data_IF_310506430814
#
_entry.id   IF_310506430814
#
_cell.length_a   1.000
_cell.length_b   1.000
_cell.length_c   1.000
_cell.angle_alpha   90.00
_cell.angle_beta   90.00
_cell.angle_gamma   90.00
#
_symmetry.space_group_name_H-M   'P 1'
#
loop_
_entity.id
_entity.type
_entity.pdbx_description
1 polymer ?
#
# COMPACT_ATOMS: atom_id res chain seq x y z
N UNK A 1 -18.74 1.32 -21.48
CA UNK A 1 -19.18 0.72 -20.68
C UNK A 1 -19.38 1.58 -19.13
N UNK A 2 -20.25 1.24 -18.53
CA UNK A 2 -20.51 2.18 -17.58
C UNK A 2 -19.02 1.54 -16.18
N UNK A 3 -18.68 2.81 -15.15
CA UNK A 3 -18.13 2.28 -14.61
C UNK A 3 -18.29 1.28 -13.38
N UNK A 4 -17.25 0.21 -12.86
CA UNK A 4 -17.63 -0.90 -12.23
C UNK A 4 -18.42 -0.83 -10.81
N UNK A 5 -18.22 0.72 -10.46
CA UNK A 5 -18.74 0.93 -9.24
C UNK A 5 -19.81 2.70 -9.20
N UNK A 6 -20.36 2.56 -10.76
CA UNK A 6 -20.57 3.55 -10.63
C UNK A 6 -22.06 3.61 -9.75
N UNK A 7 -22.49 2.64 -9.38
CA UNK A 7 -24.33 2.68 -8.52
C UNK A 7 -23.64 2.77 -7.00
N UNK A 8 -22.58 2.94 -6.58
CA UNK A 8 -22.47 3.09 -5.33
C UNK A 8 -21.53 4.34 -4.90
N UNK A 9 -22.24 5.16 -3.39
CA UNK A 9 -22.85 5.68 -2.85
C UNK A 9 -21.56 6.33 -1.58
N UNK A 10 -20.61 6.93 -1.35
CA UNK A 10 -19.60 6.69 -0.39
C UNK A 10 -19.79 7.83 0.62
N UNK A 11 -20.19 7.71 1.51
CA UNK A 11 -19.33 8.93 3.07
C UNK A 11 -18.36 8.57 3.55
N UNK A 12 -17.19 9.56 3.59
CA UNK A 12 -15.25 9.24 3.55
C UNK A 12 -15.28 10.19 4.65
N UNK A 13 -15.47 9.49 5.66
CA UNK A 13 -15.11 10.45 7.22
C UNK A 13 -13.14 10.41 7.11
N UNK A 14 -12.60 10.10 6.33
CA UNK A 14 -11.36 9.59 6.71
C UNK A 14 -10.13 10.86 6.34
N UNK A 15 -9.00 11.02 7.02
CA UNK A 15 -8.23 11.80 6.16
C UNK A 15 -6.84 11.24 6.51
N UNK A 16 -5.85 11.80 6.22
CA UNK A 16 -4.20 11.33 5.74
C UNK A 16 -4.27 10.45 4.98
N UNK A 17 -4.01 9.35 4.87
CA UNK A 17 -4.08 8.34 3.90
C UNK A 17 -4.62 6.47 3.94
N UNK A 18 -4.41 6.31 4.86
CA UNK A 18 -5.36 5.17 4.33
C UNK A 18 -6.72 5.02 4.21
N UNK A 19 -7.70 5.54 4.98
CA UNK A 19 -8.90 5.99 4.31
C UNK A 19 -8.85 6.44 3.32
N UNK A 20 -8.48 8.01 3.12
CA UNK A 20 -8.55 8.49 1.50
C UNK A 20 -8.14 8.00 0.51
N UNK A 21 -6.88 7.02 0.75
CA UNK A 21 -6.10 6.01 -0.32
C UNK A 21 -7.49 5.06 -0.92
N UNK A 22 -8.19 4.47 0.38
CA UNK A 22 -9.23 3.38 -0.01
C UNK A 22 -10.20 4.13 -0.88
N UNK A 23 -11.05 4.98 -0.35
CA UNK A 23 -12.09 5.68 -0.89
C UNK A 23 -11.72 6.21 -2.51
N UNK A 24 -10.60 6.82 -2.68
CA UNK A 24 -10.04 6.88 -3.63
C UNK A 24 -9.97 6.52 -4.76
N UNK A 25 -9.18 5.06 -4.61
CA UNK A 25 -9.37 3.58 -5.43
C UNK A 25 -10.62 3.25 -6.11
N UNK A 26 -12.25 3.51 -5.06
CA UNK A 26 -13.16 3.17 -5.55
C UNK A 26 -13.74 4.37 -6.03
N UNK A 27 -13.32 4.85 -6.19
CA UNK A 27 -13.85 7.02 -6.93
C UNK A 27 -13.12 6.48 -8.26
N UNK A 28 -11.96 5.61 -8.57
CA UNK A 28 -11.11 5.72 -9.64
C UNK A 28 -11.88 4.33 -10.51
N UNK A 29 -12.90 3.66 -9.71
CA UNK A 29 -13.44 2.39 -10.22
C UNK A 29 -15.50 2.95 -10.32
N UNK A 30 -15.45 3.97 -10.19
CA UNK A 30 -16.72 5.11 -10.51
C UNK A 30 -17.69 5.16 -9.18
N UNK A 31 -17.27 4.43 -7.98
CA UNK A 31 -18.28 5.14 -7.40
C UNK A 31 -18.28 6.54 -7.05
N UNK A 32 -19.01 7.07 -6.43
CA UNK A 32 -19.47 8.62 -6.09
C UNK A 32 -19.13 8.76 -4.62
N UNK A 33 -17.88 9.38 -4.24
CA UNK A 33 -17.58 9.53 -2.87
C UNK A 33 -17.66 11.11 -2.76
N UNK A 34 -18.28 11.42 -1.25
CA UNK A 34 -18.67 12.49 -0.43
C UNK A 34 -17.83 12.38 0.78
N UNK A 35 -16.69 13.38 0.58
CA UNK A 35 -16.15 13.37 1.48
C UNK A 35 -16.68 14.43 2.79
N UNK A 36 -16.86 13.73 3.94
CA UNK A 36 -17.09 14.70 5.36
C UNK A 36 -15.77 15.75 5.90
N UNK A 37 -15.63 16.93 5.62
CA UNK A 37 -14.30 17.63 6.72
C UNK A 37 -15.16 18.49 7.54
N UNK A 38 -14.14 18.42 8.40
CA UNK A 38 -14.29 19.41 9.85
C UNK A 38 -14.02 20.94 9.64
N UNK A 39 -15.04 21.79 9.74
CA UNK A 39 -14.34 23.17 9.01
C UNK A 39 -13.03 23.59 10.31
N UNK A 40 -13.23 22.96 11.58
CA UNK A 40 -12.57 23.29 12.71
C UNK A 40 -10.95 22.87 12.85
N UNK A 41 -10.84 21.87 11.38
CA UNK A 41 -9.87 21.01 12.05
C UNK A 41 -9.40 20.90 10.44
N UNK A 42 -8.31 21.39 10.35
CA UNK A 42 -7.56 21.33 9.38
C UNK A 42 -6.82 19.37 8.88
N UNK A 43 -7.38 18.95 7.72
CA UNK A 43 -6.56 17.42 7.57
C UNK A 43 -4.72 18.19 7.32
N UNK A 44 -3.63 16.89 8.07
CA UNK A 44 -2.78 17.69 7.60
C UNK A 44 -1.95 17.22 6.47
N UNK A 45 -2.83 16.22 5.51
CA UNK A 45 -2.15 15.96 4.14
C UNK A 45 -2.82 17.33 3.42
N UNK A 46 -3.68 18.20 3.90
CA UNK A 46 -3.44 20.20 3.56
C UNK A 46 -2.69 20.60 3.46
N UNK A 47 -1.85 20.59 4.53
CA UNK A 47 -0.49 21.42 4.54
C UNK A 47 0.76 20.78 4.34
N UNK A 48 1.08 18.99 3.91
CA UNK A 48 2.36 18.78 3.54
C UNK A 48 2.78 18.95 2.05
N UNK A 49 4.08 19.59 2.68
CA UNK A 49 4.41 19.37 1.15
C UNK A 49 5.13 18.72 0.19
N UNK A 50 4.95 18.11 -0.96
CA UNK A 50 5.04 19.60 -1.84
C UNK A 50 3.75 20.35 -2.26
N UNK A 51 4.10 21.31 -2.78
CA UNK A 51 2.81 22.26 -3.34
C UNK A 51 3.07 22.32 -4.56
N UNK A 52 1.76 22.11 -5.75
CA UNK A 52 1.56 22.83 -6.64
C UNK A 52 0.41 23.99 -6.65
N UNK A 53 1.12 25.00 -6.67
CA UNK A 53 0.51 26.37 -6.33
C UNK A 53 -0.16 26.23 -5.26
N UNK A 54 -1.31 26.85 -4.51
CA UNK A 54 -1.59 26.68 -3.16
C UNK A 54 -1.92 24.89 -2.57
N UNK A 55 -2.35 23.93 -3.46
CA UNK A 55 -2.77 22.47 -3.36
C UNK A 55 -1.51 21.94 -2.39
N UNK A 56 -1.29 20.84 -1.95
CA UNK A 56 -0.29 19.89 -1.66
C UNK A 56 -0.79 18.98 -2.75
N UNK A 57 0.10 18.24 -2.98
CA UNK A 57 0.32 17.66 -4.42
C UNK A 57 -0.34 15.76 -3.98
N UNK A 58 0.05 15.35 -1.86
CA UNK A 58 -0.90 14.11 -1.80
C UNK A 58 -2.09 14.98 -1.47
N UNK A 59 -2.58 15.74 -0.77
CA UNK A 59 -3.91 16.30 -0.86
C UNK A 59 -4.93 15.94 -2.04
N UNK A 60 -4.21 16.25 -3.20
CA UNK A 60 -5.13 16.87 -4.71
C UNK A 60 -4.92 15.01 -5.26
N UNK A 61 -3.74 14.35 -5.01
CA UNK A 61 -3.75 13.21 -5.60
C UNK A 61 -4.90 12.09 -4.85
N UNK A 62 -4.91 11.82 -3.16
CA UNK A 62 -5.81 11.57 -2.53
C UNK A 62 -7.34 12.01 -2.89
N UNK A 63 -7.55 13.19 -2.84
CA UNK A 63 -8.73 13.44 -3.24
C UNK A 63 -9.60 13.52 -4.85
N UNK A 64 -8.92 13.03 -5.58
CA UNK A 64 -9.17 12.68 -6.80
C UNK A 64 -10.65 12.12 -7.11
N UNK A 65 -11.77 12.47 -7.86
CA UNK A 65 -12.59 12.17 -7.97
C UNK A 65 -13.30 12.34 -6.84
N UNK A 66 -13.59 12.76 -5.48
CA UNK A 66 -14.41 13.25 -4.52
C UNK A 66 -14.95 14.69 -4.45
N UNK A 67 -16.19 14.40 -4.26
CA UNK A 67 -16.83 15.97 -3.87
C UNK A 67 -15.89 15.89 -1.72
N UNK A 68 -16.48 17.34 -1.73
CA UNK A 68 -16.42 17.58 -0.33
C UNK A 68 -17.51 18.45 0.48
N UNK A 69 -18.24 18.18 1.59
CA UNK A 69 -19.07 18.46 2.24
C UNK A 69 -18.34 19.19 3.91
N UNK A 70 -18.08 20.26 3.78
CA UNK A 70 -17.82 20.63 5.46
C UNK A 70 -18.92 20.63 6.57
N UNK A 71 -19.03 19.61 7.69
CA UNK A 71 -19.50 19.13 8.25
C UNK A 71 -19.03 19.71 9.96
N UNK A 72 -19.44 20.11 10.99
CA UNK A 72 -19.11 20.13 12.27
C UNK A 72 -19.63 19.23 12.69
N UNK A 73 -19.04 18.08 13.19
CA UNK A 73 -19.76 16.58 13.87
C UNK A 73 -20.13 16.77 15.01
N UNK A 74 -19.46 17.93 16.00
CA UNK A 74 -20.02 18.66 17.38
C UNK A 74 -21.30 19.45 17.41
N UNK A 75 -21.86 19.63 16.34
CA UNK A 75 -23.14 20.47 16.32
C UNK A 75 -24.28 19.52 15.69
N UNK A 76 -25.47 19.28 16.57
CA UNK A 76 -26.67 18.33 15.91
C UNK A 76 -26.98 18.67 14.50
N UNK A 77 -26.82 19.43 14.08
CA UNK A 77 -27.39 19.55 12.94
C UNK A 77 -26.90 19.33 11.75
N UNK A 78 -25.40 18.88 12.05
CA UNK A 78 -24.26 18.60 11.31
C UNK A 78 -24.63 17.06 11.16
N UNK A 79 -24.96 16.60 12.82
CA UNK A 79 -25.50 14.99 12.81
C UNK A 79 -26.00 14.44 12.57
N UNK A 80 -27.43 15.61 12.76
CA UNK A 80 -28.89 14.74 11.60
C UNK A 80 -28.83 15.11 9.78
N UNK A 81 -27.84 16.16 9.66
CA UNK A 81 -27.38 16.03 8.25
C UNK A 81 -26.53 14.65 7.51
N UNK A 82 -25.77 14.02 8.36
CA UNK A 82 -25.04 12.57 8.17
C UNK A 82 -26.56 11.56 7.96
N UNK A 83 -27.29 11.53 9.21
CA UNK A 83 -28.29 10.86 9.69
C UNK A 83 -28.88 10.93 8.16
N UNK A 84 -29.38 11.64 7.41
CA UNK A 84 -30.06 12.25 6.49
C UNK A 84 -29.99 11.22 5.02
N UNK A 85 -28.51 11.71 4.96
CA UNK A 85 -27.06 11.26 3.61
C UNK A 85 -27.56 9.96 3.94
N UNK A 86 -27.31 9.18 4.61
CA UNK A 86 -27.19 7.77 5.19
C UNK A 86 -28.18 7.13 4.25
N UNK A 87 -29.50 7.89 4.39
CA UNK A 87 -30.49 7.35 3.37
C UNK A 87 -30.18 6.68 2.35
N UNK A 88 -29.80 7.48 1.48
CA UNK A 88 -29.06 7.49 0.18
C UNK A 88 -27.75 6.98 -0.23
N UNK A 89 -27.04 6.90 1.03
CA UNK A 89 -25.40 6.23 0.84
C UNK A 89 -25.10 5.39 1.07
N UNK A 90 -24.65 4.22 0.59
CA UNK A 90 -24.30 2.92 0.39
C UNK A 90 -23.44 2.22 1.75
N UNK A 91 -22.56 3.38 1.93
CA UNK A 91 -21.08 2.50 2.12
C UNK A 91 -20.80 4.29 3.00
N UNK A 92 -19.96 3.69 4.47
CA UNK A 92 -19.65 4.85 5.53
C UNK A 92 -18.05 4.15 5.37
N UNK A 93 -17.16 4.91 4.98
CA UNK A 93 -15.86 4.61 5.57
C UNK A 93 -15.27 5.84 6.43
N UNK A 94 -14.57 5.27 7.45
CA UNK A 94 -14.06 5.89 8.71
C UNK A 94 -12.58 5.65 9.27
N UNK A 95 -11.85 6.43 10.16
CA UNK A 95 -10.61 6.19 10.75
C UNK A 95 -10.47 6.52 11.98
N UNK A 96 -11.50 7.02 12.84
CA UNK A 96 -11.46 7.43 14.10
C UNK A 96 -11.01 6.24 14.53
N UNK A 97 -10.93 6.71 15.85
CA UNK A 97 -10.46 5.90 17.08
C UNK A 97 -11.69 5.02 17.42
N UNK A 98 -11.51 3.90 18.07
CA UNK A 98 -12.90 3.07 18.53
C UNK A 98 -13.75 3.95 19.44
N UNK A 99 -14.91 4.04 19.05
CA UNK A 99 -15.93 4.82 19.70
C UNK A 99 -16.39 6.32 19.63
N UNK A 100 -15.45 6.99 18.75
CA UNK A 100 -15.44 8.16 18.65
C UNK A 100 -16.98 8.42 17.64
N UNK A 101 -17.09 7.56 16.72
CA UNK A 101 -18.42 8.10 15.95
C UNK A 101 -19.56 7.49 16.68
N UNK A 102 -19.46 7.01 17.74
CA UNK A 102 -20.49 6.58 18.42
C UNK A 102 -20.97 7.55 19.77
N UNK A 103 -19.69 8.09 19.95
CA UNK A 103 -19.77 9.70 20.95
C UNK A 103 -20.52 10.93 20.47
N UNK A 104 -20.07 10.52 18.94
CA UNK A 104 -20.85 11.45 17.94
C UNK A 104 -22.14 11.39 17.59
N UNK A 105 -22.89 10.07 17.99
CA UNK A 105 -24.20 9.97 17.60
C UNK A 105 -24.48 8.95 16.08
N UNK A 106 -23.75 9.01 15.70
CA UNK A 106 -23.19 8.33 14.37
C UNK A 106 -22.58 7.13 13.81
N UNK A 107 -22.22 6.16 15.06
CA UNK A 107 -21.88 5.14 15.03
C UNK A 107 -22.67 4.08 14.18
N UNK A 108 -22.09 2.92 13.87
CA UNK A 108 -22.72 1.45 13.40
C UNK A 108 -23.92 1.56 12.96
N UNK A 109 -24.37 1.10 15.13
CA UNK A 109 -25.99 0.47 15.20
C UNK A 109 -26.50 1.94 14.93
N UNK A 110 -26.36 2.88 15.15
CA UNK A 110 -27.72 3.92 14.76
C UNK A 110 -27.38 4.37 13.69
N UNK A 111 -26.90 4.36 12.72
CA UNK A 111 -26.51 4.40 11.07
C UNK A 111 -27.56 3.28 10.35
N UNK A 112 -27.01 2.06 11.15
CA UNK A 112 -27.47 0.79 10.67
C UNK A 112 -29.19 0.74 10.77
N UNK A 113 -29.72 1.42 12.06
CA UNK A 113 -31.10 1.67 12.26
C UNK A 113 -32.10 2.78 11.36
N UNK A 114 -31.20 3.20 10.78
CA UNK A 114 -31.23 4.45 8.80
C UNK A 114 -31.37 3.31 7.97
N UNK A 115 -30.66 2.93 7.84
CA UNK A 115 -30.27 2.16 6.30
C UNK A 115 -29.71 0.89 7.07
N UNK A 116 -30.56 -0.39 6.88
CA UNK A 116 -30.64 -1.57 7.72
C UNK A 116 -29.46 -2.07 6.22
N UNK A 117 -29.45 -1.43 5.25
CA UNK A 117 -28.30 -2.10 3.82
C UNK A 117 -26.82 -1.50 3.82
N UNK A 118 -26.55 -0.73 4.64
CA UNK A 118 -25.26 0.24 5.38
C UNK A 118 -24.25 -0.83 5.01
N UNK A 119 -23.08 -0.75 4.46
CA UNK A 119 -22.29 -1.22 4.87
C UNK A 119 -20.93 -0.26 5.51
N UNK A 120 -20.39 -0.03 6.42
CA UNK A 120 -19.54 0.16 7.51
C UNK A 120 -18.27 0.16 7.33
N UNK A 121 -17.43 0.82 6.90
CA UNK A 121 -15.81 0.13 7.16
C UNK A 121 -15.27 1.57 7.83
N UNK A 122 -14.73 0.38 9.04
CA UNK A 122 -13.98 1.04 10.13
C UNK A 122 -12.29 1.21 10.12
N UNK A 123 -11.56 1.86 9.60
CA UNK A 123 -9.84 1.07 9.61
C UNK A 123 -9.25 1.94 10.35
N UNK A 124 -8.78 1.46 11.30
CA UNK A 124 -7.83 1.44 12.24
C UNK A 124 -6.66 0.99 12.79
N UNK A 125 -5.49 1.47 13.48
CA UNK A 125 -4.52 0.99 13.91
C UNK A 125 -4.47 -0.49 14.66
N UNK A 126 -5.30 -0.58 15.38
CA UNK A 126 -5.21 -1.89 15.91
C UNK A 126 -6.39 -2.73 16.44
N UNK A 127 -7.46 -2.73 15.74
CA UNK A 127 -8.94 -3.18 15.40
C UNK A 127 -10.05 -2.30 16.63
N UNK A 128 -11.19 -2.86 16.40
CA UNK A 128 -12.47 -2.32 17.26
C UNK A 128 -12.20 -2.76 18.88
N UNK A 129 -11.48 -3.79 18.77
CA UNK A 129 -11.27 -4.79 20.28
C UNK A 129 -10.08 -4.83 20.23
N UNK A 130 -9.92 -5.60 21.61
CA UNK A 130 -8.11 -5.97 22.20
C UNK A 130 -7.68 -4.77 23.29
N UNK A 131 -6.50 -5.42 23.58
CA UNK A 131 -5.92 -4.73 24.61
C UNK A 131 -5.28 -2.75 24.09
N UNK A 132 -4.99 -3.20 22.42
CA UNK A 132 -4.90 -1.95 21.67
C UNK A 132 -5.53 -1.09 21.09
N UNK A 133 -6.65 -1.35 21.28
CA UNK A 133 -7.80 -0.82 20.62
C UNK A 133 -7.32 0.84 20.95
N UNK A 134 -7.42 1.72 21.92
CA UNK A 134 -7.66 3.06 22.11
C UNK A 134 -5.94 3.56 21.96
N UNK A 135 -5.25 2.92 21.65
CA UNK A 135 -3.81 3.50 21.54
C UNK A 135 -3.31 4.04 19.97
N UNK A 136 -2.55 5.11 20.11
CA UNK A 136 -1.74 5.45 19.20
C UNK A 136 -0.96 5.03 18.18
N UNK A 137 -1.04 4.83 17.09
CA UNK A 137 0.10 4.27 16.31
C UNK A 137 0.12 4.84 14.85
N UNK A 138 1.44 4.50 14.13
CA UNK A 138 1.09 4.62 12.50
C UNK A 138 1.93 3.88 11.81
N UNK A 139 1.81 3.91 11.29
CA UNK A 139 2.62 2.54 9.77
C UNK A 139 3.66 1.66 10.39
N UNK A 140 4.95 2.56 11.01
CA UNK A 140 6.10 2.10 11.64
C UNK A 140 5.54 1.74 12.89
N UNK A 141 4.68 1.63 13.42
CA UNK A 141 4.12 0.92 14.62
C UNK A 141 3.15 -0.39 14.81
N UNK A 142 2.74 -0.04 13.44
CA UNK A 142 1.82 -1.55 13.01
C UNK A 142 3.57 -2.66 12.28
N UNK A 143 3.54 -2.12 11.61
CA UNK A 143 5.03 -3.24 10.80
C UNK A 143 5.99 -3.86 11.74
N UNK A 144 5.79 -3.06 13.68
CA UNK A 144 6.76 -3.41 14.52
C UNK A 144 6.44 -4.14 15.20
N UNK A 145 4.68 -4.19 15.66
CA UNK A 145 3.85 -5.13 16.24
C UNK A 145 4.08 -6.28 15.43
N UNK A 146 3.17 -6.16 14.05
CA UNK A 146 3.34 -7.19 13.39
C UNK A 146 4.15 -8.12 13.14
N UNK A 147 5.45 -8.03 13.34
CA UNK A 147 6.96 -8.94 12.92
C UNK A 147 6.98 -8.61 11.94
N UNK A 148 6.72 -7.91 10.59
CA UNK A 148 7.30 -7.38 9.53
C UNK A 148 8.59 -6.77 9.58
N UNK A 149 8.65 -5.81 10.14
CA UNK A 149 9.74 -5.12 10.63
C UNK A 149 11.29 -5.90 11.15
N UNK A 150 10.95 -6.98 11.79
CA UNK A 150 11.82 -8.02 12.07
C UNK A 150 12.69 -8.81 11.77
N UNK A 151 12.40 -8.96 10.34
CA UNK A 151 12.97 -9.53 9.16
C UNK A 151 13.31 -8.78 7.77
N UNK A 152 13.03 -7.48 8.17
CA UNK A 152 13.50 -5.89 6.82
C UNK A 152 14.89 -5.76 7.33
N UNK A 153 15.30 -5.17 6.27
CA UNK A 153 16.64 -4.46 6.51
C UNK A 153 17.53 -5.13 6.04
N UNK A 154 18.86 -4.89 6.80
CA UNK A 154 19.78 -5.80 6.90
C UNK A 154 20.73 -6.09 8.51
N UNK A 155 21.30 -7.25 8.54
CA UNK A 155 21.88 -8.05 9.78
C UNK A 155 22.42 -7.01 10.64
N UNK A 156 23.36 -5.81 9.96
CA UNK A 156 24.13 -5.24 11.05
C UNK A 156 23.17 -3.67 11.37
N UNK A 157 22.48 -3.73 10.62
CA UNK A 157 22.12 -1.91 10.70
C UNK A 157 20.18 -1.69 11.29
N UNK A 158 19.90 -2.89 11.66
CA UNK A 158 18.03 -3.24 12.26
C UNK A 158 16.75 -2.91 11.10
N UNK A 159 15.86 -2.62 11.49
CA UNK A 159 14.63 -2.43 10.64
C UNK A 159 15.02 -1.09 10.10
N UNK A 160 15.06 -1.00 8.94
CA UNK A 160 14.44 0.42 8.05
C UNK A 160 13.40 0.83 8.11
N UNK A 161 12.98 2.33 8.04
CA UNK A 161 12.08 3.31 7.91
C UNK A 161 11.78 3.19 6.24
N UNK A 162 10.53 2.41 6.10
CA UNK A 162 9.97 1.96 4.96
C UNK A 162 9.41 3.26 3.86
N UNK A 163 10.04 3.41 2.77
CA UNK A 163 9.50 4.53 1.70
C UNK A 163 8.55 4.68 1.74
N UNK A 164 7.81 3.40 1.42
CA UNK A 164 6.17 3.78 1.62
C UNK A 164 5.54 2.63 2.90
N UNK A 165 4.04 3.57 2.94
CA UNK A 165 3.40 3.31 4.22
C UNK A 165 2.37 1.75 3.98
N UNK A 166 3.38 0.62 4.44
CA UNK A 166 3.04 -0.74 3.99
C UNK A 166 1.77 -1.26 5.05
N UNK A 167 1.64 -0.86 6.17
CA UNK A 167 0.45 -1.18 6.93
C UNK A 167 -0.39 -0.20 6.69
N UNK A 168 -0.41 1.72 6.27
CA UNK A 168 -1.70 2.06 6.28
C UNK A 168 -2.28 1.59 4.93
N UNK A 169 -1.22 1.44 3.63
CA UNK A 169 -1.51 1.07 2.24
C UNK A 169 -2.06 -0.29 2.10
N UNK A 170 -1.15 -1.39 2.35
CA UNK A 170 -1.50 -2.62 1.58
C UNK A 170 -2.53 -3.29 3.01
N UNK A 171 -2.32 -2.81 4.44
CA UNK A 171 -2.65 -3.19 5.50
C UNK A 171 -4.17 -2.86 5.57
N UNK A 172 -4.33 -1.07 5.55
CA UNK A 172 -5.81 -0.49 5.96
C UNK A 172 -6.35 -0.41 4.37
N UNK A 173 -5.95 0.28 3.85
CA UNK A 173 -6.67 0.55 2.26
C UNK A 173 -6.79 -0.17 1.39
N UNK A 174 -5.77 -1.49 1.09
CA UNK A 174 -6.59 -2.45 0.50
C UNK A 174 -7.36 -3.33 0.73
N UNK A 175 -7.00 -3.78 2.10
CA UNK A 175 -7.90 -4.47 2.83
C UNK A 175 -9.64 -3.85 3.06
N UNK A 176 -9.68 -2.72 3.72
CA UNK A 176 -10.89 -1.87 3.18
C UNK A 176 -11.50 -1.99 1.97
N UNK A 177 -10.42 -1.87 0.76
CA UNK A 177 -11.42 -2.32 -0.93
C UNK A 177 -11.94 -3.85 -0.77
N UNK A 178 -10.96 -4.36 -0.63
CA UNK A 178 -11.50 -5.75 -0.78
C UNK A 178 -13.01 -6.39 0.31
N UNK A 179 -12.74 -5.64 1.65
CA UNK A 179 -13.42 -5.35 2.60
C UNK A 179 -15.16 -5.26 2.01
N UNK A 180 -15.12 -4.23 1.44
CA UNK A 180 -16.38 -3.18 1.07
C UNK A 180 -16.85 -4.07 -0.31
N UNK A 181 -15.74 -4.17 -0.82
CA UNK A 181 -16.18 -5.08 -2.19
C UNK A 181 -16.85 -6.60 -1.82
N UNK A 182 -16.50 -7.42 -0.73
CA UNK A 182 -17.05 -8.51 -0.61
C UNK A 182 -18.49 -8.08 0.64
N UNK A 183 -18.81 -7.37 1.07
CA UNK A 183 -19.80 -6.62 1.39
C UNK A 183 -20.95 -6.74 0.61
N UNK A 184 -20.31 -5.51 -0.16
CA UNK A 184 -21.43 -5.05 -1.95
C UNK A 184 -21.91 -6.55 -2.23
N UNK A 185 -20.86 -7.64 -3.08
CA UNK A 185 -21.57 -8.52 -3.14
C UNK A 185 -22.53 -9.37 -2.32
N UNK A 186 -22.07 -9.39 -0.93
CA UNK A 186 -22.85 -10.30 -0.04
C UNK A 186 -24.52 -9.34 0.21
N UNK A 187 -24.34 -8.50 0.05
CA UNK A 187 -25.92 -7.48 0.64
C UNK A 187 -26.49 -8.15 -0.77
N UNK A 188 -25.74 -7.93 -1.61
CA UNK A 188 -26.43 -8.03 -3.12
C UNK A 188 -27.56 -9.27 -2.79
N UNK A 189 -26.95 -10.51 -2.07
CA UNK A 189 -27.78 -11.64 -2.07
C UNK A 189 -28.77 -11.21 -1.19
N UNK A 190 -28.50 -11.07 0.26
CA UNK A 190 -29.07 -11.39 1.37
C UNK A 190 -29.77 -9.81 1.61
N UNK A 191 -29.25 -8.61 1.25
CA UNK A 191 -30.60 -7.40 1.34
C UNK A 191 -29.76 -6.82 2.28
N UNK A 192 -28.50 -7.31 3.19
CA UNK A 192 -28.58 -6.94 4.33
C UNK A 192 -26.82 -5.90 4.35
N UNK A 193 -26.59 -5.02 5.48
CA UNK A 193 -25.20 -4.15 5.13
C UNK A 193 -24.29 -4.71 6.05
N UNK A 194 -22.98 -4.69 6.74
CA UNK A 194 -22.19 -5.49 7.34
C UNK A 194 -21.57 -4.04 7.74
N UNK A 195 -20.53 -4.22 9.39
CA UNK A 195 -19.76 -3.75 9.98
C UNK A 195 -18.02 -4.45 8.96
N UNK A 196 -17.42 -3.91 8.72
CA UNK A 196 -16.31 -4.21 8.54
C UNK A 196 -14.78 -3.30 9.72
N UNK A 197 -14.64 -4.24 10.13
CA UNK A 197 -13.33 -3.44 11.29
C UNK A 197 -11.70 -4.09 10.43
N UNK A 198 -11.48 -3.22 10.05
CA UNK A 198 -9.76 -3.39 9.26
C UNK A 198 -8.70 -2.69 10.22
N UNK A 199 -8.42 -4.06 11.04
CA UNK A 199 -6.93 -3.70 11.77
C UNK A 199 -5.48 -3.22 10.96
N UNK A 200 -4.95 -2.11 10.71
CA UNK A 200 -3.53 -2.10 10.20
C UNK A 200 -3.06 -3.31 10.39
N UNK A 201 -2.93 -3.66 11.67
CA UNK A 201 -1.70 -4.50 12.73
C UNK A 201 -2.19 -6.10 12.33
N UNK A 202 -3.42 -6.49 12.19
CA UNK A 202 -3.69 -7.80 11.85
C UNK A 202 -3.44 -7.78 10.58
N UNK A 203 -3.84 -7.06 9.68
CA UNK A 203 -3.15 -6.80 8.48
C UNK A 203 -2.38 -7.24 7.40
N UNK A 204 -1.07 -6.01 8.43
CA UNK A 204 -0.03 -6.28 8.37
C UNK A 204 0.90 -7.69 9.18
N UNK A 205 0.14 -7.66 10.01
CA UNK A 205 0.48 -9.33 10.14
C UNK A 205 0.51 -10.79 9.79
N UNK A 206 -0.95 -10.38 8.43
CA UNK A 206 -1.27 -11.47 7.77
C UNK A 206 -0.47 -11.50 6.07
N UNK A 207 0.24 -9.75 6.17
CA UNK A 207 1.10 -10.09 4.89
C UNK A 207 2.43 -10.84 5.40
N UNK A 208 3.16 -11.16 6.56
CA UNK A 208 3.92 -12.31 6.73
C UNK A 208 3.51 -13.45 5.91
N UNK A 209 2.80 -13.67 4.61
CA UNK A 209 2.61 -15.14 4.49
C UNK A 209 3.15 -15.80 4.50
N UNK A 210 4.59 -16.34 3.93
CA UNK A 210 5.71 -17.32 3.95
C UNK A 210 6.33 -17.37 5.22
N UNK A 211 6.98 -16.09 5.92
CA UNK A 211 7.27 -16.39 7.36
C UNK A 211 6.85 -16.27 8.30
N UNK A 212 5.75 -16.06 8.31
CA UNK A 212 5.05 -16.13 9.29
C UNK A 212 4.19 -17.95 9.40
N UNK A 213 3.95 -17.99 8.53
CA UNK A 213 3.61 -19.37 8.16
C UNK A 213 4.44 -20.30 8.48
N UNK A 214 6.15 -20.15 8.24
CA UNK A 214 7.14 -21.03 8.43
C UNK A 214 7.39 -21.16 10.08
N UNK A 215 7.33 -19.58 10.87
CA UNK A 215 7.23 -19.73 12.52
C UNK A 215 6.38 -19.95 12.99
N UNK A 216 5.34 -20.04 12.76
CA UNK A 216 3.85 -20.45 13.45
C UNK A 216 3.98 -21.74 13.63
N UNK A 217 3.76 -22.49 12.16
CA UNK A 217 4.42 -24.08 12.96
C UNK A 217 5.26 -24.67 12.80
N UNK A 218 6.77 -23.66 13.57
CA UNK A 218 7.73 -24.20 14.46
C UNK A 218 8.95 -24.15 13.77
N UNK A 219 9.36 -23.68 12.22
CA UNK A 219 10.50 -23.14 11.93
C UNK A 219 11.51 -22.53 12.49
N UNK A 220 12.26 -21.98 12.17
CA UNK A 220 13.52 -21.40 12.48
C UNK A 220 12.74 -19.60 12.30
N UNK A 221 12.78 -18.94 13.24
CA UNK A 221 12.59 -17.35 12.60
C UNK A 221 13.56 -16.86 11.58
N UNK A 222 12.78 -16.05 10.74
CA UNK A 222 13.46 -15.51 9.72
C UNK A 222 13.75 -14.64 10.43
N UNK A 223 15.02 -13.60 9.95
CA UNK A 223 15.92 -12.53 10.57
C UNK A 223 16.49 -12.04 9.37
N UNK A 224 16.80 -10.69 9.35
CA UNK A 224 17.58 -9.80 8.10
C UNK A 224 18.76 -10.48 7.51
N UNK A 225 18.36 -11.01 6.25
CA UNK A 225 20.11 -11.54 5.38
C UNK A 225 19.37 -13.12 5.48
N UNK A 226 18.88 -13.93 6.15
CA UNK A 226 18.47 -15.07 6.50
C UNK A 226 17.78 -15.91 6.13
N UNK A 227 17.00 -15.38 5.23
CA UNK A 227 15.56 -15.82 4.17
C UNK A 227 15.87 -16.13 2.81
N UNK A 228 15.90 -17.20 1.95
CA UNK A 228 16.08 -17.19 0.70
C UNK A 228 15.33 -15.16 -0.02
N UNK A 229 13.96 -15.04 0.35
CA UNK A 229 13.46 -13.49 -0.62
C UNK A 229 14.27 -12.42 0.43
N UNK A 230 14.59 -12.06 1.18
CA UNK A 230 15.62 -11.39 2.11
C UNK A 230 16.85 -10.76 2.26
N UNK A 231 17.84 -11.12 0.92
CA UNK A 231 18.78 -11.12 0.82
C UNK A 231 20.00 -12.25 2.05
N UNK A 232 19.33 -13.10 2.52
CA UNK A 232 19.96 -14.10 2.80
C UNK A 232 20.92 -15.67 1.57
N UNK A 233 20.24 -15.10 0.45
CA UNK A 233 20.61 -15.46 -0.93
C UNK A 233 21.40 -14.57 -1.77
N UNK A 234 21.81 -14.91 -2.74
CA UNK A 234 21.99 -14.03 -4.04
C UNK A 234 20.80 -13.43 -4.79
N UNK A 235 19.72 -13.80 -3.82
CA UNK A 235 18.61 -12.51 -4.44
C UNK A 235 18.53 -11.66 -3.33
N UNK A 236 19.33 -10.18 -4.30
CA UNK A 236 19.54 -8.91 -3.55
C UNK A 236 19.33 -7.89 -4.30
N UNK A 237 19.60 -6.80 -3.88
CA UNK A 237 20.03 -5.53 -4.41
C UNK A 237 22.11 -5.18 -4.15
N UNK A 238 22.47 -5.48 -5.60
CA UNK A 238 23.89 -4.86 -5.64
C UNK A 238 24.30 -3.38 -6.27
N UNK A 239 25.01 -2.89 -5.40
CA UNK A 239 25.33 -1.44 -5.97
C UNK A 239 26.54 -1.52 -6.96
N UNK A 240 26.02 -0.56 -8.01
CA UNK A 240 27.26 -0.32 -9.29
C UNK A 240 27.77 0.50 -9.12
N UNK A 241 29.05 0.82 -10.44
CA UNK A 241 30.10 1.20 -9.79
C UNK A 241 30.09 2.81 -9.88
N UNK A 242 28.85 3.89 -10.09
CA UNK A 242 28.54 5.01 -10.17
C UNK A 242 27.24 4.90 -8.73
N UNK A 243 27.35 3.94 -8.04
CA UNK A 243 26.63 4.11 -6.94
C UNK A 243 25.16 3.81 -6.56
N UNK A 244 24.50 3.65 -7.72
CA UNK A 244 23.22 3.22 -8.48
C UNK A 244 23.15 1.75 -7.94
N UNK A 245 21.86 1.23 -8.38
CA UNK A 245 21.97 -0.40 -7.76
C UNK A 245 20.85 -1.30 -8.45
N UNK A 246 21.20 -2.30 -8.66
CA UNK A 246 20.12 -3.52 -9.57
C UNK A 246 19.56 -3.94 -8.48
N UNK A 247 18.66 -4.55 -9.26
CA UNK A 247 17.79 -6.03 -8.12
C UNK A 247 18.10 -7.09 -8.92
N UNK A 248 18.80 -8.08 -8.01
CA UNK A 248 18.79 -9.77 -9.21
C UNK A 248 17.66 -10.81 -8.24
N UNK A 249 16.96 -10.43 -8.97
CA UNK A 249 15.53 -11.90 -8.73
C UNK A 249 15.87 -13.66 -9.06
N UNK A 250 17.17 -13.77 -9.68
CA UNK A 250 17.34 -14.89 -11.00
C UNK A 250 17.14 -15.95 -9.97
N UNK A 251 16.18 -16.38 -9.61
CA UNK A 251 16.02 -17.82 -8.39
C UNK A 251 16.13 -19.46 -9.04
N UNK A 252 15.33 -19.15 -10.06
CA UNK A 252 14.97 -20.06 -11.14
C UNK A 252 16.11 -20.43 -11.92
N UNK A 253 16.38 -22.46 -12.32
CA UNK A 253 17.72 -22.24 -12.86
C UNK A 253 17.81 -21.66 -14.44
N UNK A 254 16.74 -21.51 -15.33
CA UNK A 254 16.98 -20.67 -16.32
C UNK A 254 17.17 -19.40 -16.48
N UNK A 255 16.97 -18.65 -15.10
CA UNK A 255 17.36 -17.13 -14.72
C UNK A 255 18.71 -16.73 -14.18
N UNK A 256 18.94 -17.74 -13.38
CA UNK A 256 20.14 -17.98 -12.83
C UNK A 256 21.34 -18.53 -13.69
N UNK A 257 20.92 -19.26 -14.67
CA UNK A 257 21.98 -19.57 -15.66
C UNK A 257 22.35 -18.41 -16.83
N UNK A 258 21.41 -17.85 -17.52
CA UNK A 258 21.47 -16.56 -17.93
C UNK A 258 22.13 -15.67 -17.10
N UNK A 259 22.44 -15.25 -15.75
CA UNK A 259 22.73 -14.10 -14.61
C UNK A 259 23.77 -14.44 -14.88
N UNK A 260 24.84 -15.46 -14.87
CA UNK A 260 25.83 -16.06 -14.19
C UNK A 260 26.38 -16.10 -15.57
N UNK A 261 25.88 -16.53 -16.90
CA UNK A 261 26.39 -16.37 -18.37
C UNK A 261 26.32 -14.92 -18.55
N UNK A 262 25.51 -14.20 -18.16
CA UNK A 262 25.95 -12.42 -18.85
C UNK A 262 26.99 -12.06 -18.20
N UNK A 263 26.91 -12.35 -16.39
CA UNK A 263 28.58 -12.35 -15.61
C UNK A 263 29.58 -12.42 -15.90
N UNK A 264 29.25 -13.38 -16.94
CA UNK A 264 30.73 -14.15 -17.02
C UNK A 264 31.20 -15.11 -15.89
N UNK A 265 29.87 -15.81 -14.87
CA UNK A 265 30.48 -16.19 -13.82
C UNK A 265 29.89 -17.91 -13.93
N UNK A 266 30.30 -18.44 -14.74
CA UNK A 266 29.65 -19.93 -15.73
C UNK A 266 30.02 -20.81 -14.61
N UNK A 267 31.21 -21.05 -14.14
CA UNK A 267 31.59 -21.66 -13.07
C UNK A 267 30.58 -21.97 -11.49
N UNK A 268 30.47 -20.96 -11.52
CA UNK A 268 29.60 -20.53 -10.29
C UNK A 268 28.17 -20.86 -10.39
N UNK A 269 27.41 -21.32 -11.78
CA UNK A 269 26.19 -21.36 -11.84
C UNK A 269 25.02 -22.54 -11.37
N UNK A 270 25.64 -23.59 -10.35
CA UNK A 270 26.07 -24.71 -9.57
C UNK A 270 25.27 -24.18 -8.38
N UNK A 271 26.18 -23.31 -7.72
CA UNK A 271 25.46 -22.61 -6.77
C UNK A 271 23.97 -21.93 -6.33
N UNK A 272 23.98 -21.30 -7.72
CA UNK A 272 22.46 -20.19 -7.27
C UNK A 272 21.09 -21.57 -7.12
N UNK A 273 21.53 -23.17 -7.31
CA UNK A 273 20.52 -23.87 -6.81
C UNK A 273 20.78 -24.37 -5.40
N UNK A 274 22.39 -24.27 -4.60
CA UNK A 274 22.30 -24.70 -3.55
C UNK A 274 22.02 -24.41 -2.46
N UNK A 275 21.50 -25.30 -1.58
CA UNK A 275 20.83 -25.31 -0.44
C UNK A 275 22.37 -24.99 0.98
N UNK A 276 23.55 -25.02 0.44
CA UNK A 276 24.59 -24.90 1.34
C UNK A 276 25.26 -23.48 1.27
N UNK A 277 24.96 -22.49 3.05
CA UNK A 277 25.13 -20.96 2.67
C UNK A 277 26.62 -20.55 1.77
N UNK A 278 27.59 -21.36 2.40
CA UNK A 278 29.04 -20.59 1.57
C UNK A 278 28.62 -20.65 -0.01
N UNK A 279 27.89 -21.62 -0.74
CA UNK A 279 28.11 -21.36 -1.93
C UNK A 279 27.25 -20.35 -2.36
N UNK A 280 26.29 -20.09 -1.50
CA UNK A 280 25.02 -18.43 -1.59
C UNK A 280 26.12 -17.42 -1.53
N UNK A 281 26.92 -17.35 -0.12
CA UNK A 281 27.33 -16.34 -0.16
C UNK A 281 28.56 -15.85 -0.87
N UNK A 282 29.30 -17.00 -1.55
CA UNK A 282 30.91 -17.15 -2.35
C UNK A 282 29.55 -16.42 -4.02
N UNK A 283 28.64 -17.08 -4.29
CA UNK A 283 28.25 -16.58 -5.16
C UNK A 283 27.46 -14.85 -5.37
N UNK A 284 27.13 -14.44 -4.22
CA UNK A 284 26.66 -13.40 -3.66
C UNK A 284 27.62 -12.14 -3.91
N UNK A 285 29.16 -12.85 -3.10
CA UNK A 285 30.19 -11.91 -3.54
C UNK A 285 30.67 -11.81 -4.79
N UNK A 286 30.79 -12.72 -5.79
CA UNK A 286 30.99 -12.76 -7.16
C UNK A 286 30.01 -11.88 -7.74
N UNK A 287 28.78 -12.14 -7.68
CA UNK A 287 27.86 -10.73 -8.08
C UNK A 287 28.16 -9.42 -7.84
N UNK A 288 28.35 -9.19 -6.70
CA UNK A 288 28.79 -7.94 -6.33
C UNK A 288 30.00 -7.29 -6.72
N UNK A 289 30.89 -8.24 -6.74
CA UNK A 289 32.19 -7.94 -7.38
C UNK A 289 31.91 -7.27 -8.90
N UNK A 290 31.81 -8.32 -9.84
CA UNK A 290 31.28 -7.98 -11.14
C UNK A 290 30.11 -7.26 -11.39
N UNK A 291 29.28 -6.82 -10.50
CA UNK A 291 27.85 -5.22 -11.24
C UNK A 291 28.57 -4.32 -10.22
N UNK A 292 29.77 -4.24 -9.80
CA UNK A 292 30.14 -2.95 -9.22
C UNK A 292 31.56 -2.01 -10.73
N UNK A 293 31.66 -3.55 -11.50
CA UNK A 293 32.50 -2.88 -12.36
C UNK A 293 32.22 -2.26 -13.85
N UNK A 294 30.54 -1.91 -13.96
CA UNK A 294 29.75 -0.85 -14.56
C UNK A 294 28.84 -0.12 -13.83
N UNK A 295 28.56 0.86 -14.23
CA UNK A 295 27.43 1.83 -14.02
C UNK A 295 25.87 1.24 -14.56
N UNK A 296 24.92 1.58 -13.81
CA UNK A 296 23.75 1.35 -13.94
C UNK A 296 23.29 1.69 -15.41
N UNK A 297 23.29 2.55 -16.24
CA UNK A 297 23.73 2.62 -17.25
C UNK A 297 23.89 1.45 -18.52
N UNK A 298 25.32 1.32 -18.45
CA UNK A 298 26.23 0.20 -19.20
C UNK A 298 25.29 -1.19 -18.48
N UNK A 299 25.16 -1.87 -17.47
CA UNK A 299 24.06 -2.64 -16.89
C UNK A 299 22.86 -3.00 -17.57
N UNK A 300 21.87 -1.50 -17.89
CA UNK A 300 20.75 -2.01 -18.34
C UNK A 300 21.18 -2.22 -20.27
N UNK A 301 21.66 -1.83 -20.67
CA UNK A 301 22.26 -1.89 -22.12
C UNK A 301 23.01 -3.59 -22.10
N UNK A 302 23.19 -3.99 -21.54
CA UNK A 302 23.83 -5.54 -20.67
C UNK A 302 22.72 -6.50 -20.80
N UNK A 303 21.71 -6.02 -20.30
CA UNK A 303 20.35 -6.89 -19.24
C UNK A 303 19.27 -6.81 -20.12
N UNK A 304 19.27 -5.37 -21.28
CA UNK A 304 18.25 -5.24 -22.41
C UNK A 304 17.41 -6.32 -23.09
N UNK A 305 18.14 -7.40 -23.42
CA UNK A 305 17.67 -8.30 -23.99
C UNK A 305 17.50 -9.84 -23.39
N UNK A 306 18.25 -9.69 -21.99
CA UNK A 306 18.38 -10.45 -21.22
C UNK A 306 17.31 -10.66 -20.35
N UNK A 307 16.44 -11.76 -20.36
CA UNK A 307 15.51 -12.28 -19.54
C UNK A 307 16.11 -13.03 -18.39
N UNK A 308 16.65 -12.49 -17.22
CA UNK A 308 17.53 -12.71 -16.37
C UNK A 308 17.05 -12.12 -14.70
N UNK A 309 15.98 -11.58 -14.48
CA UNK A 309 14.89 -10.87 -13.55
C UNK A 309 16.06 -9.85 -13.25
N UNK A 310 16.77 -8.85 -13.40
CA UNK A 310 17.54 -8.19 -13.47
C UNK A 310 17.30 -7.13 -14.18
N UNK A 311 16.91 -6.00 -12.89
CA UNK A 311 16.17 -4.41 -12.81
C UNK A 311 16.99 -3.54 -12.71
N UNK A 312 16.97 -2.22 -13.12
CA UNK A 312 17.46 -1.48 -12.36
C UNK A 312 16.63 -0.72 -11.33
N UNK A 313 17.35 -0.42 -10.04
CA UNK A 313 16.15 0.43 -9.08
C UNK A 313 16.70 1.86 -9.33
N UNK A 314 15.27 2.58 -10.02
CA UNK A 314 14.69 3.41 -10.92
C UNK A 314 14.05 4.49 -9.52
N UNK A 315 14.23 5.64 -9.53
CA UNK A 315 14.04 6.92 -8.99
C UNK A 315 12.44 7.32 -8.95
N UNK A 316 11.37 7.80 -8.54
CA UNK A 316 10.27 7.69 -9.01
C UNK A 316 10.10 8.61 -10.29
N UNK A 317 10.86 9.51 -10.24
CA UNK A 317 10.72 10.46 -11.60
C UNK A 317 10.87 9.23 -12.94
N UNK A 318 12.66 8.53 -13.12
CA UNK A 318 12.99 7.77 -13.73
C UNK A 318 11.66 6.66 -13.94
N UNK A 319 11.26 5.89 -13.15
CA UNK A 319 10.01 5.09 -13.07
C UNK A 319 8.98 5.64 -14.18
N UNK A 320 8.56 6.54 -13.83
CA UNK A 320 7.43 7.53 -13.97
C UNK A 320 7.76 7.96 -16.08
N UNK A 321 9.04 7.93 -16.37
CA UNK A 321 9.21 7.66 -17.20
C UNK A 321 9.66 6.44 -18.63
N UNK A 322 9.54 5.43 -17.81
CA UNK A 322 9.85 3.87 -18.12
C UNK A 322 9.26 3.72 -18.88
N UNK A 323 9.57 2.52 -20.03
CA UNK A 323 8.09 2.43 -21.13
C UNK A 323 6.89 1.89 -20.87
N UNK A 324 7.33 0.54 -19.77
CA UNK A 324 6.12 -0.33 -19.46
C UNK A 324 5.28 0.50 -18.44
N UNK A 325 5.49 1.41 -17.63
CA UNK A 325 4.70 2.24 -16.79
C UNK A 325 3.90 3.28 -17.76
N UNK A 326 4.44 3.91 -18.73
CA UNK A 326 3.93 4.95 -19.51
C UNK A 326 3.01 3.97 -20.51
N UNK A 327 3.37 3.19 -21.07
CA UNK A 327 2.39 1.92 -21.21
C UNK A 327 0.88 1.46 -20.90
N UNK A 328 0.88 1.20 -19.78
CA UNK A 328 0.06 1.24 -18.56
C UNK A 328 -0.64 2.24 -18.44
N UNK A 329 -0.29 3.49 -18.93
CA UNK A 329 -1.29 4.81 -18.02
C UNK A 329 -0.92 5.19 -16.73
N UNK A 330 0.16 4.81 -16.04
CA UNK A 330 0.62 4.99 -14.62
C UNK A 330 0.96 6.56 -14.39
N UNK A 331 1.17 7.21 -15.42
CA UNK A 331 1.11 8.27 -15.11
C UNK A 331 -0.27 9.56 -16.21
N UNK A 332 -0.51 9.92 -15.14
CA UNK A 332 -1.56 10.61 -16.09
C UNK A 332 -1.90 12.61 -15.23
N UNK A 333 -2.56 12.60 -15.95
CA UNK A 333 -2.89 14.16 -15.55
C UNK A 333 -4.49 14.49 -15.23
N UNK A 334 -4.55 15.15 -14.42
CA UNK A 334 -5.78 14.87 -13.93
C UNK A 334 -5.93 16.48 -12.53
N UNK A 335 -7.65 16.80 -12.75
CA UNK A 335 -7.43 18.00 -12.69
C UNK A 335 -7.44 18.28 -10.59
N UNK A 336 -6.40 19.35 -10.41
CA UNK A 336 -5.72 19.18 -8.94
C UNK A 336 -6.93 19.66 -7.98
N UNK A 337 -8.13 19.95 -8.39
CA UNK A 337 -9.29 20.75 -7.70
C UNK A 337 -9.17 22.04 -7.62
N UNK A 338 -9.25 22.58 -9.00
CA UNK A 338 -9.12 24.02 -9.40
C UNK A 338 -9.43 24.16 -11.03
N UNK A 339 -9.22 22.88 -11.52
CA UNK A 339 -9.46 23.50 -13.29
C UNK A 339 -7.99 23.23 -13.63
N UNK A 340 -7.01 23.19 -13.07
CA UNK A 340 -5.46 22.88 -13.12
C UNK A 340 -5.35 21.66 -13.37
N UNK A 341 -4.38 21.41 -14.63
CA UNK A 341 -3.47 19.61 -14.39
C UNK A 341 -2.69 19.48 -13.65
N UNK A 342 -2.68 18.12 -12.99
CA UNK A 342 -1.28 18.09 -11.89
C UNK A 342 -1.07 16.49 -12.58
N UNK A 343 0.64 16.33 -12.58
CA UNK A 343 0.66 14.87 -12.67
C UNK A 343 0.21 13.72 -11.63
N UNK A 344 -0.41 12.94 -11.79
CA UNK A 344 -0.31 12.40 -10.66
C UNK A 344 -0.16 10.59 -11.11
N UNK A 345 -0.19 9.39 -10.14
CA UNK A 345 -0.02 7.88 -10.47
C UNK A 345 -1.45 7.63 -11.01
N UNK A 346 -1.74 6.88 -12.03
CA UNK A 346 -2.39 6.45 -13.19
C UNK A 346 -3.22 5.72 -11.66
N UNK A 347 -4.28 4.71 -12.12
CA UNK A 347 -5.22 4.05 -11.36
C UNK A 347 -4.56 2.68 -11.75
N UNK A 348 -4.81 1.66 -10.96
CA UNK A 348 -4.41 0.17 -11.41
C UNK A 348 -5.67 -0.58 -12.20
N UNK A 349 -6.67 0.39 -12.27
CA UNK A 349 -7.97 -0.49 -12.72
C UNK A 349 -8.27 0.34 -14.12
N UNK A 350 -7.83 -0.08 -14.79
CA UNK A 350 -7.92 0.00 -16.67
C UNK A 350 -9.02 -1.07 -16.75
#
# INVERSE_FOLDING_TARGET
>A
MAAPLANLKILDFSTLLPGPYATMMLADMGAEVLRIEAPDRVDLAKVMPPFDGKFSTTFSYLGRGKQTLQLNLKQPESVERVKQLVQDYDIVVEQFRPGVMDRLGIGYEVLKAINPKLIYCAITGYGQTGPYKDRAGHDINYLAISGVASHCGRADSGPPPMGIQIADVAGGSHHAVMGILAAVIKRQETGEGAFIDISMTDAAFALNAMAGAAALAGGQPQKPESGMLNGGTFYDYYQTRDGRWLSVGSLEPQFSSRLCDTLELGELKSYALSQKPEHQQELKAAIKQKIAERSLAEWREVFADVDACVEPVLTIEEAAEHPQLKARGMVVERDRGDGNLQKQIGSVFS
#
